data_IF_112325058355
#
_entry.id   IF_112325058355
#
_cell.length_a   1.000
_cell.length_b   1.000
_cell.length_c   1.000
_cell.angle_alpha   90.00
_cell.angle_beta   90.00
_cell.angle_gamma   90.00
#
_symmetry.space_group_name_H-M   'P 1'
#
loop_
_entity.id
_entity.type
_entity.pdbx_description
1 polymer ?
#
# COMPACT_ATOMS: atom_id res chain seq x y z
N UNK A 1 -4.54 -18.55 21.72
CA UNK A 1 -3.06 -18.60 20.81
C UNK A 1 -2.10 -17.61 21.48
N UNK A 2 -0.53 -18.01 21.51
CA UNK A 2 0.37 -16.84 21.68
C UNK A 2 0.32 -15.72 21.22
N UNK A 3 0.56 -14.35 21.77
CA UNK A 3 0.33 -13.36 20.98
C UNK A 3 1.70 -13.01 20.19
N UNK A 4 3.04 -13.26 20.61
CA UNK A 4 3.91 -13.58 19.91
C UNK A 4 3.75 -14.46 18.55
N UNK A 5 2.87 -15.87 18.50
CA UNK A 5 2.43 -16.21 17.03
C UNK A 5 1.70 -15.62 16.59
N UNK A 6 0.49 -14.46 17.07
CA UNK A 6 -0.21 -14.00 16.03
C UNK A 6 0.77 -12.68 15.41
N UNK A 7 0.87 -12.24 16.13
CA UNK A 7 2.42 -11.09 15.42
C UNK A 7 2.78 -11.82 14.48
N UNK A 8 3.80 -12.95 14.50
CA UNK A 8 4.72 -13.36 13.99
C UNK A 8 3.33 -13.43 12.04
N UNK A 9 2.22 -14.76 12.25
CA UNK A 9 1.36 -14.52 11.39
C UNK A 9 0.82 -13.36 10.58
N UNK A 10 0.60 -12.37 11.28
CA UNK A 10 0.19 -11.28 10.71
C UNK A 10 1.58 -10.87 9.31
N UNK A 11 2.37 -10.79 10.58
CA UNK A 11 3.84 -10.16 9.47
C UNK A 11 4.17 -10.76 8.56
N UNK A 12 4.15 -12.08 8.80
CA UNK A 12 4.42 -13.15 7.26
C UNK A 12 2.70 -12.88 6.31
N UNK A 13 1.81 -12.44 6.66
CA UNK A 13 0.61 -12.39 5.61
C UNK A 13 0.80 -10.95 5.23
N UNK A 14 1.34 -9.95 5.80
CA UNK A 14 1.52 -8.82 5.12
C UNK A 14 3.01 -9.28 4.10
N UNK A 15 3.91 -9.47 4.49
CA UNK A 15 5.01 -10.11 3.83
C UNK A 15 4.38 -10.28 2.43
N UNK A 16 3.94 -11.64 2.37
CA UNK A 16 2.62 -12.51 1.73
C UNK A 16 2.08 -11.54 0.43
N UNK A 17 1.50 -10.85 0.95
CA UNK A 17 0.23 -10.17 0.08
C UNK A 17 1.39 -8.70 -0.60
N UNK A 18 1.95 -8.49 -0.25
CA UNK A 18 2.62 -7.47 -0.98
C UNK A 18 4.11 -8.18 -1.58
N UNK A 19 4.27 -9.19 -0.97
CA UNK A 19 5.49 -10.09 -1.91
C UNK A 19 4.67 -10.53 -3.41
N UNK A 20 3.33 -10.95 -2.93
CA UNK A 20 2.53 -11.26 -4.44
C UNK A 20 2.33 -9.81 -4.93
N UNK A 21 1.62 -8.74 -5.03
CA UNK A 21 1.00 -7.83 -5.42
C UNK A 21 1.53 -6.35 -5.63
N UNK A 22 2.83 -6.52 -4.80
CA UNK A 22 3.48 -5.16 -4.54
C UNK A 22 2.35 -4.08 -3.64
N UNK A 23 1.55 -4.13 -2.89
CA UNK A 23 1.21 -3.45 -1.97
C UNK A 23 0.57 -4.31 -1.13
N UNK A 24 -0.17 -3.42 -0.06
CA UNK A 24 -1.48 -4.04 0.77
C UNK A 24 -0.99 -4.57 1.88
N UNK A 25 0.72 -4.58 2.29
CA UNK A 25 1.32 -5.24 3.57
C UNK A 25 0.41 -4.22 4.74
N UNK A 26 0.67 -2.70 4.60
CA UNK A 26 -0.04 -1.90 5.72
C UNK A 26 -1.57 -1.94 6.00
N UNK A 27 -2.18 -2.43 4.50
CA UNK A 27 -3.63 -2.45 5.17
C UNK A 27 -4.11 -3.61 5.49
N UNK A 28 -3.51 -4.62 5.69
CA UNK A 28 -3.70 -6.00 5.85
C UNK A 28 -3.21 -5.76 7.22
N UNK A 29 -2.13 -5.52 7.59
CA UNK A 29 -1.37 -5.98 8.70
C UNK A 29 -1.79 -4.58 9.43
N UNK A 30 -2.10 -3.39 9.59
CA UNK A 30 -2.87 -1.98 10.89
C UNK A 30 -3.46 -2.84 11.33
N UNK A 31 -5.03 -3.15 10.81
CA UNK A 31 -6.07 -3.37 11.71
C UNK A 31 -6.13 -4.46 12.62
N UNK A 32 -5.09 -5.62 12.05
CA UNK A 32 -5.04 -7.04 12.79
C UNK A 32 -3.98 -6.40 14.21
N UNK A 33 -2.28 -5.54 13.59
CA UNK A 33 -1.93 -5.43 14.69
C UNK A 33 -2.66 -4.47 16.31
N UNK A 34 -3.45 -3.43 15.48
CA UNK A 34 -4.19 -2.74 16.80
C UNK A 34 -4.90 -3.61 17.46
N UNK A 35 -5.29 -4.69 17.23
CA UNK A 35 -5.46 -5.55 18.64
C UNK A 35 -4.46 -6.09 19.71
N UNK A 36 -3.46 -5.62 19.74
CA UNK A 36 -2.25 -6.38 19.84
C UNK A 36 -1.61 -5.38 20.59
N UNK A 37 -1.49 -4.06 19.79
CA UNK A 37 -0.34 -2.90 19.87
C UNK A 37 -1.03 -1.63 19.63
N UNK A 38 -0.09 -0.80 20.40
CA UNK A 38 -0.82 0.74 20.14
C UNK A 38 -0.44 1.25 18.64
N UNK A 39 -0.97 1.85 18.28
CA UNK A 39 -1.17 2.58 16.85
C UNK A 39 0.27 3.46 16.39
N UNK A 40 0.90 3.85 17.74
CA UNK A 40 1.93 4.76 18.03
C UNK A 40 3.11 4.22 17.99
N UNK A 41 2.94 2.99 18.17
CA UNK A 41 3.91 1.67 17.69
C UNK A 41 3.81 1.17 16.80
N UNK A 42 2.39 0.80 15.93
CA UNK A 42 2.23 -0.17 14.70
C UNK A 42 2.36 1.13 13.83
N UNK A 43 2.22 2.21 13.68
CA UNK A 43 2.71 3.35 12.47
C UNK A 43 3.55 3.29 12.15
N UNK A 44 5.16 3.50 12.97
CA UNK A 44 6.59 3.61 12.89
C UNK A 44 7.17 1.78 12.21
N UNK A 45 6.24 1.17 12.83
CA UNK A 45 7.09 -0.12 12.72
C UNK A 45 6.43 -0.71 11.01
N UNK A 46 5.09 -0.75 10.64
CA UNK A 46 4.93 -1.02 9.12
C UNK A 46 5.44 -0.12 8.45
N UNK A 47 6.01 1.33 8.37
CA UNK A 47 7.05 2.19 7.88
C UNK A 47 7.82 1.44 7.43
N UNK A 48 9.12 0.97 8.57
CA UNK A 48 10.22 0.48 8.73
C UNK A 48 9.78 -1.04 7.59
N UNK A 49 8.95 -2.07 8.68
CA UNK A 49 8.83 -3.37 7.45
C UNK A 49 8.80 -2.75 6.13
N UNK A 50 7.20 -2.01 5.60
CA UNK A 50 7.43 -1.85 4.62
C UNK A 50 8.08 -1.13 3.41
N UNK A 51 9.36 -0.56 4.25
CA UNK A 51 10.65 0.31 3.37
C UNK A 51 11.02 -1.53 2.79
N UNK A 52 11.27 -1.55 3.88
CA UNK A 52 12.31 -3.48 3.73
C UNK A 52 11.95 -4.29 3.06
N UNK A 53 10.45 -4.69 3.07
CA UNK A 53 10.01 -5.13 1.50
C UNK A 53 9.83 -4.64 0.05
N UNK A 54 9.80 -3.41 0.18
CA UNK A 54 10.57 -2.80 -0.76
C UNK A 54 11.52 -2.63 -1.73
N UNK A 55 12.27 -2.69 -0.58
CA UNK A 55 13.76 -2.66 -0.65
C UNK A 55 13.94 -4.59 -1.24
N UNK A 56 13.54 -5.08 -0.68
CA UNK A 56 13.75 -6.55 -0.88
C UNK A 56 12.99 -6.86 -2.79
N UNK A 57 11.98 -6.80 -2.94
CA UNK A 57 11.06 -6.52 -3.93
C UNK A 57 11.72 -5.81 -5.18
N UNK A 58 12.71 -4.36 -4.80
CA UNK A 58 13.42 -3.87 -5.62
C UNK A 58 13.80 -4.27 -6.78
N UNK A 59 14.89 -5.47 -6.11
CA UNK A 59 15.82 -6.27 -6.94
C UNK A 59 15.10 -6.95 -7.68
N UNK A 60 13.79 -7.56 -7.63
CA UNK A 60 13.23 -8.22 -8.29
C UNK A 60 12.64 -7.53 -9.83
N UNK A 61 12.41 -6.38 -9.23
CA UNK A 61 11.48 -5.92 -10.56
C UNK A 61 12.17 -4.86 -10.79
N UNK A 62 13.44 -4.25 -10.38
CA UNK A 62 14.70 -3.20 -10.93
C UNK A 62 14.42 -3.14 -12.40
N UNK A 63 14.27 -4.10 -13.22
CA UNK A 63 14.61 -3.98 -14.67
C UNK A 63 13.02 -3.77 -15.38
N UNK A 64 11.95 -3.20 -14.36
CA UNK A 64 10.65 -2.87 -15.01
C UNK A 64 10.30 -2.04 -14.53
N UNK A 65 11.52 -1.06 -13.70
CA UNK A 65 11.36 -0.03 -13.21
C UNK A 65 11.02 1.13 -14.46
N UNK A 66 10.21 2.35 -14.10
CA UNK A 66 10.02 3.24 -14.71
C UNK A 66 9.91 4.58 -13.90
N UNK A 67 11.67 4.95 -13.53
CA UNK A 67 11.57 6.53 -12.46
C UNK A 67 11.16 7.59 -13.30
N UNK A 68 10.86 8.00 -14.39
CA UNK A 68 9.52 8.98 -14.88
C UNK A 68 8.64 8.87 -14.15
N UNK A 69 7.64 7.85 -14.61
CA UNK A 69 6.38 7.56 -13.71
C UNK A 69 6.22 7.54 -12.47
N UNK A 70 7.41 6.63 -11.69
CA UNK A 70 7.03 6.69 -10.48
C UNK A 70 7.64 8.25 -9.91
N UNK A 71 8.63 8.70 -10.33
CA UNK A 71 9.23 10.34 -9.93
C UNK A 71 7.62 11.25 -9.84
N UNK A 72 6.80 10.98 -11.16
CA UNK A 72 5.50 11.83 -11.26
C UNK A 72 4.56 11.80 -10.40
N UNK A 73 4.16 10.49 -9.94
CA UNK A 73 3.26 9.73 -8.99
C UNK A 73 3.83 10.52 -7.36
N UNK A 74 5.22 10.37 -7.18
CA UNK A 74 5.39 10.90 -5.75
C UNK A 74 6.09 12.22 -5.61
N UNK A 75 6.08 13.25 -7.00
CA UNK A 75 6.31 14.60 -6.97
C UNK A 75 4.99 14.98 -6.48
N UNK A 76 3.71 14.06 -7.19
CA UNK A 76 1.91 14.58 -7.56
C UNK A 76 1.57 14.56 -5.81
N UNK A 77 1.80 13.30 -5.43
CA UNK A 77 1.72 12.83 -3.96
C UNK A 77 1.91 13.92 -2.92
N UNK A 78 3.31 14.75 -2.97
CA UNK A 78 3.80 15.49 -2.03
C UNK A 78 2.36 17.36 -1.44
N UNK A 79 2.14 17.63 -2.76
CA UNK A 79 0.92 18.68 -2.23
C UNK A 79 -0.13 17.75 -1.99
N UNK A 80 -0.18 16.58 -2.40
CA UNK A 80 -1.24 16.01 -1.90
C UNK A 80 -1.65 15.42 -0.21
N UNK A 81 -0.37 15.25 0.06
CA UNK A 81 -0.19 14.56 1.98
C UNK A 81 0.04 15.97 2.72
N UNK A 82 0.51 17.46 2.00
CA UNK A 82 0.28 18.31 2.98
C UNK A 82 -1.46 18.42 2.94
N UNK A 83 -2.01 18.27 1.93
CA UNK A 83 -3.61 19.13 2.25
C UNK A 83 -4.12 17.87 2.74
N UNK A 84 -4.07 16.05 2.66
CA UNK A 84 -4.33 15.00 3.33
C UNK A 84 -4.31 15.34 4.97
N UNK A 85 -3.27 15.89 5.61
CA UNK A 85 -2.76 16.23 6.75
C UNK A 85 -4.01 17.35 7.25
N UNK A 86 -4.10 18.28 6.26
CA UNK A 86 -5.10 19.52 6.89
C UNK A 86 -6.22 19.19 6.84
N UNK A 87 -6.77 18.14 5.91
CA UNK A 87 -8.01 17.98 5.46
C UNK A 87 -8.43 16.89 6.68
N UNK A 88 -7.83 15.73 7.25
CA UNK A 88 -8.00 15.34 8.15
C UNK A 88 -8.01 15.99 9.69
N UNK A 89 -7.87 17.83 10.02
CA UNK A 89 -8.05 18.26 10.85
C UNK A 89 -9.28 19.18 10.55
N UNK A 90 -9.35 19.40 9.66
CA UNK A 90 -10.74 20.12 9.24
C UNK A 90 -12.40 19.79 9.13
N UNK A 91 -11.74 18.44 8.53
CA UNK A 91 -13.27 17.44 7.88
C UNK A 91 -13.45 15.67 8.79
N UNK A 92 -14.83 15.95 9.33
CA UNK A 92 -14.46 14.60 10.11
C UNK A 92 -14.49 13.29 9.00
N UNK A 93 -13.54 12.84 9.65
CA UNK A 93 -12.89 11.27 8.92
C UNK A 93 -13.50 10.26 8.37
N UNK A 94 -14.85 10.08 8.97
CA UNK A 94 -16.40 9.79 8.24
C UNK A 94 -16.69 10.07 7.13
N UNK A 95 -16.40 11.41 6.52
CA UNK A 95 -16.69 11.76 5.25
C UNK A 95 -15.92 11.58 4.14
N UNK A 96 -14.60 11.71 4.87
CA UNK A 96 -13.26 11.21 3.84
C UNK A 96 -13.40 9.78 3.63
N UNK A 97 -13.12 8.68 4.44
CA UNK A 97 -13.21 7.67 4.48
C UNK A 97 -14.51 7.13 3.63
N UNK A 98 -15.59 7.21 3.51
CA UNK A 98 -16.55 6.85 2.56
C UNK A 98 -16.53 7.50 1.30
N UNK A 99 -16.12 8.37 1.01
CA UNK A 99 -15.97 8.81 -0.50
C UNK A 99 -15.49 8.22 -1.26
N UNK A 100 -13.96 7.87 -0.32
CA UNK A 100 -12.86 7.42 -1.03
C UNK A 100 -13.07 6.02 -1.06
N UNK A 101 -13.52 5.50 0.38
CA UNK A 101 -14.24 3.97 -0.03
C UNK A 101 -15.08 3.86 -1.24
N UNK A 102 -15.65 5.09 -1.52
CA UNK A 102 -17.01 4.68 -2.04
C UNK A 102 -15.87 4.40 -3.91
N UNK A 103 -14.78 5.55 -4.10
CA UNK A 103 -14.45 5.45 -5.32
C UNK A 103 -12.88 3.85 -5.64
N UNK A 104 -13.16 3.39 -3.88
CA UNK A 104 -12.05 2.09 -3.72
C UNK A 104 -12.99 0.97 -4.33
N UNK A 105 -14.16 1.09 -4.51
CA UNK A 105 -15.27 -0.22 -4.05
C UNK A 105 -15.38 -0.40 -5.80
N UNK A 106 -16.08 0.84 -6.12
CA UNK A 106 -16.29 1.53 -8.06
C UNK A 106 -15.86 1.01 -8.90
N UNK A 107 -14.15 1.26 -8.46
CA UNK A 107 -12.80 0.99 -9.89
C UNK A 107 -12.49 -0.36 -9.78
N UNK A 108 -12.60 -1.47 -8.54
CA UNK A 108 -12.31 -2.80 -9.29
C UNK A 108 -13.51 -3.45 -9.37
N UNK A 109 -14.55 -2.99 -9.09
CA UNK A 109 -15.85 -3.59 -9.94
C UNK A 109 -15.89 -3.36 -11.38
N UNK A 110 -15.49 -2.04 -11.55
CA UNK A 110 -14.86 -1.86 -12.85
C UNK A 110 -14.19 -2.32 -13.97
N UNK A 111 -12.74 -2.86 -12.67
CA UNK A 111 -11.53 -3.81 -13.51
C UNK A 111 -12.07 -5.19 -13.12
N UNK A 112 -12.93 -5.87 -12.53
CA UNK A 112 -13.37 -6.59 -12.72
C UNK A 112 -14.44 -7.42 -14.00
N UNK A 113 -15.24 -6.39 -14.46
CA UNK A 113 -15.64 -6.38 -15.84
C UNK A 113 -15.01 -5.79 -17.41
N UNK A 114 -14.00 -4.93 -16.78
CA UNK A 114 -13.41 -4.43 -17.49
C UNK A 114 -12.67 -5.27 -18.43
N UNK A 115 -12.57 -5.26 -19.80
CA UNK A 115 -11.52 -5.97 -20.72
C UNK A 115 -9.82 -4.99 -19.85
N UNK A 116 -8.56 -5.70 -19.99
CA UNK A 116 -7.52 -5.35 -19.90
C UNK A 116 -7.50 -3.95 -20.93
N UNK A 117 -6.69 -2.62 -20.74
CA UNK A 117 -6.82 -1.63 -21.07
C UNK A 117 -5.70 -1.93 -22.76
N UNK A 118 -6.28 -1.81 -23.44
CA UNK A 118 -5.85 -1.92 -25.21
C UNK A 118 -4.70 -0.86 -25.42
N UNK A 119 -4.74 0.20 -24.97
CA UNK A 119 -3.77 1.89 -24.99
C UNK A 119 -3.88 2.57 -23.27
N UNK A 120 -2.93 2.89 -23.78
CA UNK A 120 -1.89 3.85 -22.89
C UNK A 120 -2.81 4.95 -22.15
N UNK A 121 -3.50 4.93 -21.08
CA UNK A 121 -4.14 6.52 -20.53
C UNK A 121 -3.09 7.31 -20.69
N UNK A 122 -3.16 8.78 -21.20
CA UNK A 122 -2.16 9.84 -20.81
C UNK A 122 -0.99 9.73 -19.25
N UNK A 123 -0.02 10.09 -19.89
CA UNK A 123 1.02 10.37 -18.51
C UNK A 123 0.44 11.32 -17.69
N UNK A 124 -0.57 12.32 -18.22
CA UNK A 124 -0.80 13.28 -17.07
C UNK A 124 -1.66 12.89 -15.96
N UNK A 125 -2.36 11.46 -15.79
CA UNK A 125 -3.09 11.26 -15.05
C UNK A 125 -2.44 10.18 -13.99
N UNK A 126 -1.12 10.41 -14.19
CA UNK A 126 -0.16 10.18 -13.31
C UNK A 126 0.28 11.01 -11.94
N UNK A 127 -0.27 12.67 -12.45
CA UNK A 127 -0.11 13.68 -11.61
C UNK A 127 -1.55 13.30 -11.02
N UNK A 128 -2.78 13.08 -11.37
CA UNK A 128 -4.25 13.11 -10.92
C UNK A 128 -3.89 12.31 -9.59
N UNK A 129 -3.65 10.73 -10.16
CA UNK A 129 -3.73 9.45 -9.02
C UNK A 129 -2.27 9.33 -8.07
N UNK A 130 -1.61 10.56 -8.43
CA UNK A 130 -0.10 10.80 -7.44
C UNK A 130 -0.97 11.42 -6.11
N UNK A 131 -1.25 12.64 -6.69
CA UNK A 131 -2.00 13.89 -5.93
C UNK A 131 -3.03 13.12 -4.93
N UNK A 132 -3.94 12.25 -5.54
CA UNK A 132 -5.13 11.60 -4.19
C UNK A 132 -4.40 10.37 -3.80
N UNK A 133 -3.22 9.82 -4.14
CA UNK A 133 -2.83 9.07 -3.49
C UNK A 133 -1.94 9.60 -1.91
N UNK A 134 -1.47 10.99 -2.61
CA UNK A 134 -1.17 11.63 -1.14
C UNK A 134 -1.81 12.13 -0.35
N UNK A 135 -3.10 12.55 -1.16
CA UNK A 135 -4.03 13.04 -0.06
C UNK A 135 -4.79 11.96 1.03
N UNK A 136 -4.79 10.77 0.32
CA UNK A 136 -5.17 9.46 1.27
C UNK A 136 -4.06 8.91 2.27
N UNK A 137 -2.79 8.97 1.56
CA UNK A 137 -1.78 8.75 2.33
C UNK A 137 -1.81 9.92 3.74
N UNK A 138 -1.65 11.26 3.55
CA UNK A 138 -1.51 12.26 4.88
C UNK A 138 -2.87 12.19 5.64
N UNK A 139 -4.21 11.66 4.94
CA UNK A 139 -5.34 11.56 6.20
C UNK A 139 -5.63 10.05 6.04
N UNK A 140 -5.20 9.82 5.60
CA UNK A 140 -5.85 8.06 6.16
C UNK A 140 -4.32 7.38 6.50
N UNK A 141 -3.02 7.25 5.97
CA UNK A 141 -2.30 6.06 5.88
C UNK A 141 -2.09 5.85 4.55
N UNK A 142 -3.71 5.83 3.72
CA UNK A 142 -3.95 4.60 2.69
C UNK A 142 -3.60 4.92 1.53
N UNK A 143 -2.32 5.27 1.04
CA UNK A 143 -1.94 5.88 -0.19
C UNK A 143 -2.10 4.91 -1.03
N UNK A 144 -2.06 3.70 -1.03
CA UNK A 144 -1.95 2.59 -1.95
C UNK A 144 -3.06 2.62 -3.16
N UNK A 145 -4.04 3.00 -2.86
CA UNK A 145 -5.16 2.19 -3.93
C UNK A 145 -5.62 3.14 -4.85
N UNK A 146 -5.24 4.65 -5.20
CA UNK A 146 -4.81 5.69 -5.80
C UNK A 146 -4.08 4.93 -7.12
N UNK A 147 -2.84 4.50 -6.34
CA UNK A 147 -1.73 4.06 -7.65
C UNK A 147 -2.23 2.79 -8.52
N UNK A 148 -2.64 1.84 -7.32
CA UNK A 148 -3.11 0.54 -8.03
C UNK A 148 -4.08 0.61 -8.86
N UNK A 149 -5.27 1.55 -9.06
CA UNK A 149 -6.06 2.01 -10.24
C UNK A 149 -5.48 2.70 -10.55
N UNK A 150 -4.41 3.30 -11.33
CA UNK A 150 -3.72 4.20 -11.87
C UNK A 150 -2.97 2.83 -13.05
N UNK A 151 -2.38 2.05 -12.01
CA UNK A 151 -1.46 0.95 -12.81
C UNK A 151 -2.53 -0.16 -13.21
N UNK A 152 -3.60 -0.33 -13.02
CA UNK A 152 -4.40 -1.78 -13.59
C UNK A 152 -5.05 -0.77 -14.71
N UNK A 153 -5.01 0.64 -15.10
CA UNK A 153 -5.53 1.28 -15.69
C UNK A 153 -4.48 1.39 -17.58
N UNK A 154 -3.43 0.91 -16.92
CA UNK A 154 -2.73 1.10 -18.28
C UNK A 154 -2.66 -0.61 -18.56
N UNK A 155 -2.35 -0.57 -20.04
CA UNK A 155 -1.75 -1.71 -20.66
C UNK A 155 -0.97 -2.58 -20.14
N UNK A 156 -0.19 -2.24 -19.13
CA UNK A 156 1.01 -2.69 -18.60
C UNK A 156 0.93 -4.33 -18.13
N UNK A 157 2.43 -5.31 -18.67
CA UNK A 157 2.16 -6.76 -18.03
C UNK A 157 2.39 -5.89 -16.34
N UNK A 158 2.36 -7.54 -15.76
CA UNK A 158 2.06 -7.98 -14.46
C UNK A 158 3.28 -7.15 -13.25
N UNK A 159 4.72 -7.11 -13.93
CA UNK A 159 5.98 -7.07 -13.74
C UNK A 159 5.68 -5.36 -13.85
N UNK A 160 5.63 -4.27 -14.69
CA UNK A 160 5.34 -2.65 -14.97
C UNK A 160 4.43 -2.68 -13.62
N UNK A 161 3.19 -2.90 -13.62
CA UNK A 161 2.56 -3.09 -12.46
C UNK A 161 3.15 -2.69 -11.16
N UNK A 162 3.53 -3.95 -10.70
CA UNK A 162 4.34 -4.26 -9.47
C UNK A 162 5.86 -3.33 -9.17
N UNK A 163 6.37 -2.98 -10.24
CA UNK A 163 7.65 -2.07 -10.42
C UNK A 163 7.16 -0.46 -9.72
N UNK A 164 6.23 -0.21 -10.92
CA UNK A 164 5.53 1.20 -10.58
C UNK A 164 5.22 1.37 -9.45
N UNK A 165 4.06 0.46 -8.79
CA UNK A 165 4.00 0.29 -7.71
C UNK A 165 5.19 0.37 -5.94
N UNK A 166 5.93 -0.54 -6.00
CA UNK A 166 7.42 -0.92 -5.64
C UNK A 166 8.24 0.33 -5.40
N UNK A 167 8.73 0.76 -6.74
CA UNK A 167 9.51 2.13 -6.87
C UNK A 167 8.55 3.35 -5.72
N UNK A 168 7.05 3.58 -6.04
CA UNK A 168 6.53 4.33 -5.48
C UNK A 168 7.08 4.43 -4.14
N UNK A 169 6.38 3.28 -3.43
CA UNK A 169 6.09 3.14 -2.07
C UNK A 169 7.76 3.10 -1.20
N UNK A 170 8.88 2.67 -1.99
CA UNK A 170 10.12 2.70 -1.35
C UNK A 170 9.99 4.33 -1.43
N UNK A 171 10.09 5.43 -2.49
CA UNK A 171 10.42 6.76 -2.09
C UNK A 171 9.04 7.08 -1.03
N UNK A 172 8.17 6.62 -0.96
CA UNK A 172 6.99 6.86 -0.05
C UNK A 172 7.46 6.43 1.34
N UNK A 173 7.87 5.65 1.56
CA UNK A 173 8.69 4.97 3.00
C UNK A 173 9.42 5.46 3.21
N UNK A 174 10.48 5.85 2.42
CA UNK A 174 12.02 6.36 2.54
C UNK A 174 11.79 7.67 3.38
N UNK A 175 10.84 8.91 2.51
CA UNK A 175 10.23 9.98 3.16
C UNK A 175 9.66 9.85 4.33
N UNK A 176 8.30 8.69 4.73
CA UNK A 176 7.68 9.41 5.76
C UNK A 176 9.00 8.22 7.18
N UNK A 177 9.65 7.16 7.02
CA UNK A 177 10.81 6.50 7.70
C UNK A 177 10.98 7.95 8.31
N UNK A 178 12.22 8.24 7.28
CA UNK A 178 12.78 10.05 8.14
C UNK A 178 12.05 10.85 8.97
N UNK A 179 11.25 11.12 8.39
CA UNK A 179 10.26 11.98 9.46
C UNK A 179 10.09 11.66 10.30
N UNK A 180 8.90 9.90 10.61
CA UNK A 180 9.40 9.61 11.75
C UNK A 180 10.02 9.03 12.74
N UNK A 181 11.49 8.93 12.38
CA UNK A 181 12.65 9.00 13.09
C UNK A 181 12.90 10.62 13.33
N UNK A 182 13.19 11.36 12.86
CA UNK A 182 12.90 13.22 13.32
C UNK A 182 12.13 13.64 13.71
N UNK A 183 10.91 12.72 14.00
CA UNK A 183 9.92 13.55 14.96
C UNK A 183 9.95 12.61 16.55
N UNK A 184 10.98 11.74 16.71
CA UNK A 184 11.50 10.66 17.82
C UNK A 184 10.23 9.27 17.91
N UNK A 185 9.76 8.79 16.58
CA UNK A 185 8.52 7.87 16.77
C UNK A 185 9.73 6.34 16.66
N UNK A 186 10.57 6.45 16.42
CA UNK A 186 11.70 5.59 16.37
C UNK A 186 11.89 4.73 18.05
N UNK A 187 10.85 4.60 18.59
CA UNK A 187 11.13 3.74 19.80
C UNK A 187 12.01 2.28 20.39
N UNK A 188 12.68 2.46 20.87
CA UNK A 188 13.07 0.87 21.42
C UNK A 188 12.38 -0.54 20.65
N UNK A 189 11.34 0.02 21.25
CA UNK A 189 9.80 -1.24 21.14
C UNK A 189 9.22 -1.12 19.85
N UNK A 190 9.48 -0.24 19.09
CA UNK A 190 8.82 0.04 17.40
C UNK A 190 10.59 -1.17 16.74
N UNK A 191 11.71 -0.88 17.15
CA UNK A 191 13.20 -1.31 16.29
C UNK A 191 13.61 -3.10 17.25
N UNK A 192 12.69 -3.52 18.51
CA UNK A 192 12.96 -4.67 18.82
C UNK A 192 11.62 -5.70 18.02
N UNK A 193 10.66 -4.90 17.80
CA UNK A 193 9.40 -5.55 17.18
C UNK A 193 9.90 -5.67 15.54
N UNK A 194 10.51 -4.38 15.07
CA UNK A 194 10.98 -4.78 13.91
C UNK A 194 12.00 -5.65 12.90
N UNK A 195 12.49 -6.19 14.35
CA UNK A 195 13.96 -6.86 14.31
C UNK A 195 13.50 -8.73 14.49
N UNK A 196 12.37 -8.59 15.31
CA UNK A 196 11.60 -9.77 15.27
C UNK A 196 10.76 -10.02 14.60
N UNK A 197 10.31 -9.20 13.85
CA UNK A 197 9.57 -9.31 12.33
C UNK A 197 10.16 -9.79 10.67
N UNK A 198 11.39 -9.12 10.77
CA UNK A 198 12.06 -9.52 9.71
C UNK A 198 11.97 -10.35 9.28
N UNK A 199 12.17 -11.70 10.06
CA UNK A 199 12.19 -12.98 9.31
C UNK A 199 10.82 -13.74 8.97
N UNK A 200 10.07 -13.48 9.27
CA UNK A 200 8.40 -13.86 8.93
C UNK A 200 8.02 -12.88 7.91
N UNK A 201 8.38 -12.08 8.04
CA UNK A 201 8.32 -10.67 6.92
C UNK A 201 9.02 -11.64 5.56
N UNK A 202 10.20 -11.58 5.53
CA UNK A 202 11.11 -11.99 4.45
C UNK A 202 10.34 -13.22 3.91
N UNK A 203 10.16 -14.38 5.09
CA UNK A 203 9.48 -15.91 3.99
C UNK A 203 8.24 -15.19 3.30
N UNK A 204 7.38 -14.05 3.81
CA UNK A 204 5.85 -14.00 3.50
C UNK A 204 6.62 -13.12 2.07
N UNK A 205 7.70 -12.44 1.97
CA UNK A 205 8.01 -11.70 0.69
C UNK A 205 8.24 -13.07 -0.27
N UNK A 206 9.24 -13.60 -0.03
CA UNK A 206 9.69 -14.75 -0.86
C UNK A 206 8.91 -15.67 -1.46
N UNK A 207 8.00 -16.14 -0.63
CA UNK A 207 6.39 -16.78 -0.83
C UNK A 207 5.32 -16.51 -1.61
N UNK A 208 5.15 -15.00 -1.57
CA UNK A 208 4.29 -14.17 -2.57
C UNK A 208 5.04 -13.71 -3.51
N UNK A 209 6.39 -13.53 -3.70
CA UNK A 209 7.15 -13.10 -4.77
C UNK A 209 6.99 -14.30 -5.73
N UNK A 210 7.14 -15.94 -5.29
CA UNK A 210 7.10 -17.11 -5.64
C UNK A 210 6.12 -17.75 -6.60
N UNK A 211 4.90 -17.07 -6.17
CA UNK A 211 3.52 -17.38 -6.06
C UNK A 211 3.09 -16.39 -7.16
N UNK A 212 3.47 -15.36 -7.40
CA UNK A 212 3.70 -14.27 -8.41
C UNK A 212 4.18 -14.45 -9.64
N UNK A 213 5.26 -15.32 -9.49
CA UNK A 213 6.01 -15.68 -11.31
C UNK A 213 4.88 -16.43 -11.78
N UNK A 214 4.51 -17.33 -11.03
CA UNK A 214 3.63 -18.67 -11.49
C UNK A 214 2.47 -17.59 -12.02
N UNK A 215 1.80 -17.22 -11.73
CA UNK A 215 -0.01 -16.09 -12.49
C UNK A 215 0.77 -15.50 -13.42
N UNK A 216 -0.26 -15.94 -14.61
CA UNK A 216 -0.39 -15.06 -15.18
C UNK A 216 -0.99 -13.38 -15.34
N UNK A 217 -1.07 -12.35 -16.28
CA UNK A 217 -1.24 -11.15 -16.07
C UNK A 217 -2.71 -10.69 -15.90
N UNK A 218 -3.30 -12.22 -16.47
CA UNK A 218 -5.01 -11.79 -16.32
C UNK A 218 -5.24 -12.10 -15.28
N UNK A 219 -4.83 -13.02 -14.56
CA UNK A 219 -5.46 -13.66 -12.86
C UNK A 219 -4.23 -12.77 -11.98
N UNK A 220 -3.25 -12.18 -12.50
CA UNK A 220 -2.89 -10.70 -11.32
C UNK A 220 -3.87 -9.97 -11.30
N UNK A 221 -4.18 -9.30 -12.32
CA UNK A 221 -4.89 -7.95 -12.38
C UNK A 221 -6.45 -8.47 -11.30
N UNK A 222 -7.01 -9.64 -11.42
CA UNK A 222 -7.92 -10.27 -11.16
C UNK A 222 -7.99 -10.35 -9.77
N UNK A 223 -6.68 -10.97 -9.21
CA UNK A 223 -6.15 -10.95 -7.62
C UNK A 223 -6.14 -9.22 -6.59
N UNK A 224 -5.70 -8.49 -7.60
CA UNK A 224 -5.33 -7.45 -7.65
C UNK A 224 -6.91 -6.36 -7.16
N UNK A 225 -7.92 -6.94 -7.96
CA UNK A 225 -9.25 -6.43 -8.20
C UNK A 225 -9.88 -7.25 -6.67
N UNK A 226 -9.90 -8.41 -6.30
CA UNK A 226 -10.13 -8.89 -5.22
C UNK A 226 -9.48 -8.18 -4.12
N UNK A 227 -8.25 -7.98 -3.98
CA UNK A 227 -7.70 -7.16 -2.66
C UNK A 227 -8.14 -6.05 -3.09
N UNK A 228 -8.12 -4.88 -3.75
CA UNK A 228 -9.28 -4.23 -3.61
C UNK A 228 -10.53 -3.61 -2.89
N UNK A 229 -11.17 -4.87 -3.80
CA UNK A 229 -12.46 -4.40 -2.85
C UNK A 229 -12.66 -5.23 -1.62
N UNK A 230 -11.67 -6.03 -1.12
CA UNK A 230 -11.60 -6.43 -0.03
C UNK A 230 -10.98 -5.97 1.12
N UNK A 231 -10.28 -4.15 0.69
CA UNK A 231 -9.78 -3.57 1.16
C UNK A 231 -10.54 -2.08 1.19
N UNK A 232 -11.21 -2.08 0.13
CA UNK A 232 -12.09 -1.17 0.27
C UNK A 232 -13.77 -1.19 0.82
N UNK A 233 -14.17 -2.71 1.30
CA UNK A 233 -15.15 -3.48 1.98
C UNK A 233 -14.50 -2.82 3.62
N UNK A 234 -13.24 -3.36 3.62
CA UNK A 234 -12.89 -3.04 5.13
C UNK A 234 -12.82 -1.67 5.51
N UNK A 235 -12.03 -0.83 4.82
CA UNK A 235 -12.39 0.37 4.89
C UNK A 235 -14.01 1.15 5.54
N UNK A 236 -14.83 0.92 4.53
CA UNK A 236 -16.08 1.40 4.84
C UNK A 236 -16.99 0.55 5.93
N UNK A 237 -16.07 -1.10 6.31
CA UNK A 237 -16.55 -1.19 7.43
C UNK A 237 -16.49 -0.72 8.54
N UNK A 238 -15.03 -0.61 9.01
CA UNK A 238 -14.52 0.12 10.07
C UNK A 238 -14.88 1.74 10.43
N UNK A 239 -15.33 2.32 9.35
CA UNK A 239 -15.98 3.74 9.13
C UNK A 239 -17.16 3.91 9.89
N UNK A 240 -18.24 2.19 9.20
CA UNK A 240 -19.18 2.55 9.85
C UNK A 240 -19.18 1.89 11.39
N UNK A 241 -18.10 1.62 11.81
CA UNK A 241 -18.76 0.55 13.54
C UNK A 241 -17.81 1.60 14.18
N UNK A 242 -16.58 2.12 13.71
CA UNK A 242 -16.18 3.45 14.28
C UNK A 242 -17.47 4.74 15.10
N UNK A 243 -18.04 4.74 14.15
CA UNK A 243 -19.16 5.29 14.40
C UNK A 243 -20.44 5.36 15.47
#
# INVERSE_FOLDING_TARGET
MDLALTYYVIIFGAGFIQGFSGFGSVLFALPLLTMLLDVKTIVPLLTLLGLCINIALLVQVREHLNWKIIGVLAAAAAPGIAIGVVILKLVPSRTLELGIGTLIILFPLYILFARPPEREISAAWGWVFGFFSGVLGGSTGASGPPVIIYTSLQPWGKYAIKATMVGYFLISSLIISAAQTAGGMMTPQVLDLFCAGLLPLLAGVLFGSLLFRKVGSTEYRKVLAVLLIALGFFMILRTVISS
#
